data_IF_854427629777
#
_entry.id   IF_854427629777
#
_cell.length_a   1.000
_cell.length_b   1.000
_cell.length_c   1.000
_cell.angle_alpha   90.00
_cell.angle_beta   90.00
_cell.angle_gamma   90.00
#
_symmetry.space_group_name_H-M   'P 1'
#
loop_
_entity.id
_entity.type
_entity.pdbx_description
1 polymer ?
#
# COMPACT_ATOMS: atom_id res chain seq x y z
N UNK A 1 -1.46 -9.24 11.81
CA UNK A 1 -0.14 -9.67 12.11
C UNK A 1 0.54 -8.76 12.52
N UNK A 2 1.54 -8.42 13.61
CA UNK A 2 2.98 -7.65 13.11
C UNK A 2 3.88 -8.95 13.23
N UNK A 3 5.23 -7.84 11.75
CA UNK A 3 6.21 -8.69 11.26
C UNK A 3 7.46 -7.57 11.79
N UNK A 4 8.22 -8.26 12.82
CA UNK A 4 9.04 -7.10 13.79
C UNK A 4 10.47 -7.66 13.52
N UNK A 5 11.16 -8.77 12.64
CA UNK A 5 12.11 -9.27 12.27
C UNK A 5 13.18 -7.77 12.19
N UNK A 6 14.65 -8.41 12.42
CA UNK A 6 15.51 -7.46 11.83
C UNK A 6 15.81 -6.70 10.38
N UNK A 7 15.98 -5.79 10.71
CA UNK A 7 16.24 -5.49 8.77
C UNK A 7 17.46 -6.13 8.05
N UNK A 8 16.48 -6.43 7.26
CA UNK A 8 17.56 -7.18 5.67
C UNK A 8 16.93 -8.82 6.04
N UNK A 9 16.09 -9.34 6.97
CA UNK A 9 15.70 -10.47 7.02
C UNK A 9 14.49 -10.74 6.26
N UNK A 10 14.17 -9.75 5.21
CA UNK A 10 13.17 -10.43 3.65
C UNK A 10 11.55 -9.91 4.35
N UNK A 11 11.43 -8.96 5.11
CA UNK A 11 10.33 -8.77 5.56
C UNK A 11 9.20 -8.17 4.88
N UNK A 12 9.94 -7.68 3.42
CA UNK A 12 8.96 -7.12 2.40
C UNK A 12 8.27 -8.42 1.63
N UNK A 13 8.97 -9.61 1.34
CA UNK A 13 8.50 -10.48 1.00
C UNK A 13 7.66 -11.42 1.59
N UNK A 14 7.73 -11.63 2.65
CA UNK A 14 7.08 -12.25 3.89
C UNK A 14 5.22 -11.44 3.98
N UNK A 15 5.82 -10.21 3.97
CA UNK A 15 4.21 -9.37 4.16
C UNK A 15 3.72 -9.24 2.51
N UNK A 16 4.78 -9.35 1.25
CA UNK A 16 3.49 -9.58 0.25
C UNK A 16 3.47 -11.35 0.19
N UNK A 17 4.06 -11.83 0.66
CA UNK A 17 3.53 -13.15 0.41
C UNK A 17 2.32 -13.70 1.41
N UNK A 18 2.00 -12.86 2.47
CA UNK A 18 0.41 -12.98 3.55
C UNK A 18 -0.45 -12.56 3.22
N UNK A 19 0.09 -11.03 2.12
CA UNK A 19 -1.11 -10.39 1.15
C UNK A 19 -1.65 -11.48 0.35
N UNK A 20 -0.66 -11.54 -0.63
CA UNK A 20 -0.91 -12.80 -1.68
C UNK A 20 -1.80 -14.27 -0.98
N UNK A 21 -1.99 -14.34 0.36
CA UNK A 21 -2.67 -15.70 0.93
C UNK A 21 -4.01 -15.25 0.56
N UNK A 22 -4.46 -13.79 0.88
CA UNK A 22 -5.57 -13.12 1.08
C UNK A 22 -6.05 -12.47 -0.37
N UNK A 23 -5.68 -12.56 -1.56
CA UNK A 23 -5.88 -12.09 -3.02
C UNK A 23 -6.60 -11.94 -3.21
N UNK A 24 -7.83 -13.44 -3.23
CA UNK A 24 -9.14 -13.34 -3.52
C UNK A 24 -9.86 -12.09 -2.16
N UNK A 25 -9.64 -11.74 -1.34
CA UNK A 25 -10.22 -10.81 -1.04
C UNK A 25 -10.36 -9.26 -1.12
N UNK A 26 -8.70 -9.14 -2.05
CA UNK A 26 -8.17 -7.78 -2.49
C UNK A 26 -9.67 -6.75 -2.95
N UNK A 27 -9.49 -5.67 -2.51
CA UNK A 27 -8.45 -4.59 -2.81
C UNK A 27 -7.42 -4.75 -1.91
N UNK A 28 -6.14 -4.42 -2.33
CA UNK A 28 -4.93 -3.97 -1.20
C UNK A 28 -4.40 -2.92 -0.81
N UNK A 29 -4.17 -2.50 0.13
CA UNK A 29 -3.53 -1.27 0.69
C UNK A 29 -2.24 -1.39 1.24
N UNK A 30 -1.73 -0.33 0.27
CA UNK A 30 0.09 -0.85 1.07
C UNK A 30 0.42 0.99 1.30
N UNK A 31 0.72 1.21 3.17
CA UNK A 31 1.42 2.64 3.23
C UNK A 31 2.52 2.08 3.83
N UNK A 32 3.56 3.42 2.80
CA UNK A 32 4.51 3.53 3.40
C UNK A 32 5.85 4.45 2.90
N UNK A 33 6.90 4.33 3.98
CA UNK A 33 7.58 6.31 3.66
C UNK A 33 7.56 5.84 1.65
N UNK A 34 7.75 7.97 1.78
CA UNK A 34 7.46 7.43 0.27
C UNK A 34 8.75 7.59 -0.70
N UNK A 35 9.78 6.66 -0.19
CA UNK A 35 10.81 6.44 -0.90
C UNK A 35 10.77 5.13 -1.15
N UNK A 36 9.92 4.35 -0.60
CA UNK A 36 9.94 2.80 -0.87
C UNK A 36 8.19 2.47 -1.41
N UNK A 37 8.10 3.52 -2.03
CA UNK A 37 7.26 3.69 -2.76
C UNK A 37 7.03 2.41 -4.43
N UNK A 38 8.05 3.03 -5.19
CA UNK A 38 8.35 2.21 -6.33
C UNK A 38 9.16 0.90 -5.76
N UNK A 39 9.88 0.83 -4.75
CA UNK A 39 10.73 -0.48 -4.47
C UNK A 39 9.56 -1.75 -4.28
N UNK A 40 8.76 -0.98 -3.33
CA UNK A 40 7.48 -1.98 -3.26
C UNK A 40 6.72 -2.55 -4.61
N UNK A 41 6.45 -1.41 -5.93
CA UNK A 41 6.28 -2.27 -6.87
C UNK A 41 7.05 -3.03 -7.74
N UNK A 42 8.48 -2.76 -7.47
CA UNK A 42 9.25 -3.74 -8.48
C UNK A 42 9.11 -5.29 -7.31
N UNK A 43 8.90 -4.54 -6.27
CA UNK A 43 9.35 -6.46 -5.38
C UNK A 43 7.93 -7.29 -5.91
N UNK A 44 6.74 -6.64 -5.87
CA UNK A 44 5.59 -7.12 -6.30
C UNK A 44 4.74 -7.72 -7.73
N UNK A 45 5.66 -6.82 -8.60
CA UNK A 45 5.72 -7.01 -9.90
C UNK A 45 6.88 -8.91 -9.70
N UNK A 46 8.06 -8.81 -9.45
CA UNK A 46 8.83 -9.72 -9.18
C UNK A 46 8.28 -10.62 -8.08
N UNK A 47 7.34 -10.69 -7.41
CA UNK A 47 6.72 -11.85 -6.87
C UNK A 47 5.47 -12.41 -6.73
N UNK A 48 5.18 -11.58 -7.82
CA UNK A 48 3.43 -11.49 -8.46
C UNK A 48 3.31 -11.54 -9.70
N UNK A 49 3.65 -12.15 -10.97
CA UNK A 49 3.90 -11.95 -12.06
C UNK A 49 2.57 -12.00 -12.82
N UNK A 50 1.52 -12.41 -12.34
CA UNK A 50 -0.03 -12.07 -12.29
C UNK A 50 -0.55 -10.84 -12.86
N UNK A 51 0.21 -9.81 -11.99
CA UNK A 51 -0.42 -8.39 -11.73
C UNK A 51 0.73 -7.54 -12.76
N UNK A 52 -0.70 -7.25 -13.49
CA UNK A 52 0.00 -6.16 -14.46
C UNK A 52 0.18 -4.31 -14.05
N UNK A 53 0.85 -3.66 -14.66
CA UNK A 53 1.23 -2.52 -14.20
C UNK A 53 -0.23 -1.45 -13.93
N UNK A 54 -0.94 -2.18 -14.46
CA UNK A 54 -2.66 -1.32 -14.29
C UNK A 54 -3.00 -1.97 -13.17
N UNK A 55 -2.78 -2.97 -12.60
CA UNK A 55 -3.47 -3.02 -11.37
C UNK A 55 -2.96 -2.66 -10.46
N UNK A 56 -1.98 -1.95 -10.58
CA UNK A 56 -0.77 -0.97 -8.96
C UNK A 56 -1.05 0.40 -9.25
N UNK A 57 -1.78 0.92 -8.60
CA UNK A 57 -2.09 2.36 -8.35
C UNK A 57 -1.06 3.21 -7.22
N UNK A 58 -0.33 3.77 -7.59
CA UNK A 58 0.59 4.51 -6.77
C UNK A 58 0.29 5.73 -6.79
N UNK A 59 -0.40 6.42 -5.22
CA UNK A 59 -0.95 7.41 -5.54
C UNK A 59 0.33 8.74 -5.00
N UNK A 60 0.49 9.63 -5.88
CA UNK A 60 1.82 10.36 -6.01
C UNK A 60 1.60 11.56 -5.33
N UNK A 61 -0.16 12.18 -5.45
CA UNK A 61 -0.34 13.50 -4.91
C UNK A 61 -1.62 12.94 -4.41
N UNK A 62 -2.49 14.17 -3.30
CA UNK A 62 -3.74 13.95 -3.02
C UNK A 62 -5.21 13.99 -3.57
N UNK A 63 -4.69 14.18 -4.88
CA UNK A 63 -6.07 14.36 -6.34
C UNK A 63 -5.97 13.66 -6.95
N UNK A 64 -5.03 12.58 -6.93
CA UNK A 64 -4.89 11.19 -8.20
C UNK A 64 -6.02 10.46 -7.36
N UNK A 65 -6.63 10.40 -7.38
CA UNK A 65 -7.27 9.05 -6.53
C UNK A 65 -8.66 8.15 -7.75
N UNK A 66 -8.32 9.01 -9.23
CA UNK A 66 -9.00 8.09 -10.14
C UNK A 66 -9.09 6.66 -10.26
N UNK A 67 -7.72 5.95 -9.94
CA UNK A 67 -7.59 4.70 -10.21
C UNK A 67 -7.55 3.93 -9.26
N UNK A 68 -7.93 5.10 -7.62
CA UNK A 68 -7.66 3.83 -6.35
C UNK A 68 -9.05 2.84 -6.72
N UNK A 69 -10.56 2.78 -6.96
CA UNK A 69 -11.59 2.23 -7.53
C UNK A 69 -11.26 1.04 -8.59
N UNK A 70 -10.20 1.36 -9.63
CA UNK A 70 -10.31 0.07 -10.38
C UNK A 70 -8.66 -0.88 -10.45
N UNK A 71 -8.08 -0.31 -9.53
CA UNK A 71 -7.29 -0.99 -9.43
C UNK A 71 -6.86 -2.29 -8.45
N UNK A 72 -6.10 -3.28 -8.13
CA UNK A 72 -6.10 -4.65 -7.09
C UNK A 72 -5.58 -4.01 -6.41
N UNK A 73 -4.13 -3.66 -6.10
CA UNK A 73 -3.32 -2.97 -5.37
C UNK A 73 -2.64 -1.07 -5.07
N UNK A 74 -3.08 -0.64 -4.37
CA UNK A 74 -2.56 0.86 -4.45
C UNK A 74 -1.42 1.03 -3.18
N UNK A 75 -1.25 2.13 -3.52
CA UNK A 75 0.53 1.95 -2.53
C UNK A 75 0.13 3.69 -2.61
N UNK A 76 1.05 4.05 -1.21
CA UNK A 76 0.63 5.33 -1.00
C UNK A 76 1.50 5.60 0.25
N UNK A 77 2.10 7.00 -0.06
CA UNK A 77 2.93 7.61 1.23
C UNK A 77 2.33 8.39 2.47
N UNK A 78 2.77 8.30 3.77
CA UNK A 78 2.59 8.37 4.88
C UNK A 78 2.08 9.85 4.61
N UNK A 79 3.21 10.60 4.27
CA UNK A 79 3.00 12.07 3.77
C UNK A 79 1.32 12.52 3.36
N UNK A 80 0.95 11.56 2.30
CA UNK A 80 -0.37 12.05 1.90
C UNK A 80 -1.59 11.86 3.06
N UNK A 81 -1.29 11.00 3.74
CA UNK A 81 -2.53 10.82 4.77
C UNK A 81 -2.51 12.06 5.59
N UNK A 82 -2.86 13.00 5.51
CA UNK A 82 -2.97 14.59 6.48
C UNK A 82 -4.53 15.05 6.60
N UNK A 83 -5.09 15.47 7.22
CA UNK A 83 -6.47 16.75 7.29
C UNK A 83 -6.91 17.21 6.13
N UNK A 84 -6.12 17.96 5.37
CA UNK A 84 -6.38 18.64 4.39
C UNK A 84 -6.64 17.65 3.46
N UNK A 85 -6.15 16.31 3.23
CA UNK A 85 -6.72 15.40 1.93
C UNK A 85 -7.49 14.17 2.05
N UNK A 86 -9.03 15.20 2.27
CA UNK A 86 -10.45 14.96 2.70
C UNK A 86 -10.58 14.46 0.82
N UNK A 87 -10.25 14.29 -0.23
CA UNK A 87 -10.62 13.53 -1.36
C UNK A 87 -10.18 12.41 -1.83
N UNK A 88 -8.88 12.49 -0.96
CA UNK A 88 -8.02 11.12 -1.52
C UNK A 88 -8.60 10.01 -0.18
N UNK A 89 -9.15 10.11 1.08
CA UNK A 89 -9.51 9.60 2.36
C UNK A 89 -10.80 9.46 2.09
N UNK A 90 -11.27 10.45 1.05
CA UNK A 90 -12.93 9.81 0.83
C UNK A 90 -12.77 8.05 -0.27
N UNK A 91 -12.15 8.78 -1.29
CA UNK A 91 -11.38 7.86 -2.24
C UNK A 91 -11.07 6.10 -1.42
N UNK A 92 -10.03 6.22 -0.69
CA UNK A 92 -9.60 5.55 0.41
C UNK A 92 -10.43 4.38 0.63
N UNK A 93 -11.80 5.06 1.99
CA UNK A 93 -12.68 4.89 2.08
C UNK A 93 -13.85 4.18 1.80
N UNK A 94 -14.17 4.81 0.27
CA UNK A 94 -15.13 4.13 -0.98
C UNK A 94 -14.60 2.60 -1.50
N UNK A 95 -13.21 2.84 -1.69
CA UNK A 95 -13.11 1.18 -2.11
C UNK A 95 -12.54 0.34 -0.82
N UNK A 96 -12.77 0.23 -0.14
CA UNK A 96 -13.29 -0.77 1.15
C UNK A 96 -12.15 -1.86 0.87
N UNK A 97 -11.01 -1.23 1.31
CA UNK A 97 -9.82 -2.31 1.38
C UNK A 97 -10.14 -3.29 2.36
N UNK A 98 -10.01 -4.89 2.19
CA UNK A 98 -9.99 -5.91 2.87
C UNK A 98 -8.18 -6.48 3.41
N UNK A 99 -6.92 -5.86 2.64
CA UNK A 99 -6.01 -6.17 2.88
C UNK A 99 -5.23 -4.82 3.08
N UNK A 100 -4.89 -4.80 4.30
CA UNK A 100 -3.84 -3.53 4.54
C UNK A 100 -2.56 -4.15 5.05
N UNK A 101 -1.56 -3.47 4.71
CA UNK A 101 -0.23 -3.86 4.94
C UNK A 101 0.51 -2.10 5.49
N UNK A 102 0.81 -2.20 6.16
CA UNK A 102 1.64 -0.79 6.91
C UNK A 102 3.13 -1.12 7.20
N UNK A 103 3.86 -0.54 6.49
CA UNK A 103 5.54 -0.94 6.33
C UNK A 103 5.95 0.23 7.27
N UNK A 104 7.05 0.23 7.98
CA UNK A 104 7.81 1.23 9.34
C UNK A 104 6.55 1.81 9.59
N UNK A 105 5.69 1.41 10.28
CA UNK A 105 4.69 1.64 11.29
C UNK A 105 5.03 2.79 11.83
N UNK A 106 5.96 3.10 12.74
CA UNK A 106 6.55 4.40 13.48
C UNK A 106 6.44 5.18 13.31
N UNK A 107 6.41 5.26 11.22
CA UNK A 107 6.10 6.60 10.98
C UNK A 107 4.46 6.85 10.89
N UNK A 108 3.30 5.97 11.44
CA UNK A 108 2.31 6.32 12.47
C UNK A 108 2.32 7.24 13.40
N UNK A 109 3.27 7.54 14.07
CA UNK A 109 3.69 8.07 15.45
C UNK A 109 3.57 9.69 15.04
N UNK A 110 2.58 10.38 14.37
CA UNK A 110 2.65 11.66 14.54
C UNK A 110 1.02 12.04 15.07
N UNK A 111 1.14 12.16 16.37
CA UNK A 111 0.17 12.69 17.30
C UNK A 111 0.19 14.65 17.10
N UNK A 112 -0.86 14.99 15.61
CA UNK A 112 -1.46 16.77 15.81
C UNK A 112 -2.41 16.62 14.58
#
# INVERSE_FOLDING_TARGET
CMIADEMGLGKTIQAIAVSYYYKNEWPLLIVVPSSLRYPWVDEMEKWIPELSPDDISIIQNKIDTGRISTSKVTILGYGLLTSDAQTLVDALYRQNFKVVVIDESHYMKSRN
#
